data_IF_809341190542
#
_entry.id   IF_809341190542
#
_cell.length_a   1.000
_cell.length_b   1.000
_cell.length_c   1.000
_cell.angle_alpha   90.00
_cell.angle_beta   90.00
_cell.angle_gamma   90.00
#
_symmetry.space_group_name_H-M   'P 1'
#
loop_
_entity.id
_entity.type
_entity.pdbx_description
1 polymer ?
#
# COMPACT_ATOMS: atom_id res chain seq x y z
N UNK A 1 -25.34 3.25 7.82
CA UNK A 1 -23.98 4.26 7.26
C UNK A 1 -23.33 3.47 5.72
N UNK A 2 -23.06 4.68 4.75
CA UNK A 2 -22.14 4.36 3.42
C UNK A 2 -21.28 4.18 3.85
N UNK A 3 -20.23 2.73 3.44
CA UNK A 3 -19.15 2.30 3.71
C UNK A 3 -18.29 3.66 2.70
N UNK A 4 -17.20 3.94 3.49
CA UNK A 4 -16.34 5.24 2.90
C UNK A 4 -15.48 3.78 1.74
N UNK A 5 -15.61 4.14 0.57
CA UNK A 5 -14.85 3.16 -0.68
C UNK A 5 -13.09 3.74 -0.39
N UNK A 6 -12.41 2.85 -0.82
CA UNK A 6 -10.77 3.34 -0.78
C UNK A 6 -10.38 4.16 -1.37
N UNK A 7 -11.31 4.18 -2.65
CA UNK A 7 -10.57 5.57 -3.39
C UNK A 7 -11.27 6.62 -2.84
N UNK A 8 -11.97 6.54 -1.86
CA UNK A 8 -12.44 7.59 -1.13
C UNK A 8 -11.33 8.63 -0.44
N UNK A 9 -10.70 7.37 0.02
CA UNK A 9 -9.23 7.40 1.08
C UNK A 9 -8.04 7.92 0.52
N UNK A 10 -8.14 7.37 -0.73
CA UNK A 10 -7.12 7.95 -1.51
C UNK A 10 -7.29 9.47 -2.33
N UNK A 11 -8.78 9.67 -2.22
CA UNK A 11 -9.21 11.08 -3.41
C UNK A 11 -9.60 12.13 -2.68
N UNK A 12 -10.02 12.33 -1.03
CA UNK A 12 -10.46 13.28 -0.41
C UNK A 12 -9.50 14.19 -0.28
N UNK A 13 -10.21 15.70 -0.02
CA UNK A 13 -9.00 16.73 0.98
C UNK A 13 -8.62 16.34 2.04
N UNK A 14 -7.59 15.40 2.36
CA UNK A 14 -7.26 15.18 3.28
C UNK A 14 -6.20 16.47 4.18
N UNK A 15 -6.33 17.09 5.32
CA UNK A 15 -6.13 18.47 5.58
C UNK A 15 -4.78 17.89 6.91
N UNK A 16 -4.84 16.49 7.07
CA UNK A 16 -4.10 16.37 8.31
C UNK A 16 -3.03 14.98 8.77
N UNK A 17 -2.15 14.82 8.54
CA UNK A 17 -1.43 13.93 9.06
C UNK A 17 -2.26 12.57 9.69
N UNK A 18 -2.83 12.94 10.61
CA UNK A 18 -3.69 12.23 12.08
C UNK A 18 -4.91 12.04 10.98
N UNK A 19 -5.84 12.55 10.15
CA UNK A 19 -7.06 12.66 9.31
C UNK A 19 -6.40 11.29 8.36
N UNK A 20 -5.64 11.67 7.65
CA UNK A 20 -4.73 10.78 6.78
C UNK A 20 -4.80 8.97 7.46
N UNK A 21 -4.32 9.12 8.34
CA UNK A 21 -3.80 8.02 9.30
C UNK A 21 -5.11 7.33 9.62
N UNK A 22 -6.44 8.15 9.90
CA UNK A 22 -7.68 7.45 10.59
C UNK A 22 -8.44 6.52 9.66
N UNK A 23 -8.57 7.50 8.58
CA UNK A 23 -8.66 7.16 7.08
C UNK A 23 -8.13 5.89 6.66
N UNK A 24 -7.32 5.80 7.09
CA UNK A 24 -6.19 4.68 6.16
C UNK A 24 -6.85 3.61 6.97
N UNK A 25 -6.62 3.43 8.94
CA UNK A 25 -6.81 2.50 9.21
C UNK A 25 -8.20 2.07 9.32
N UNK A 26 -9.37 2.91 9.16
CA UNK A 26 -10.91 2.45 8.57
C UNK A 26 -11.00 1.77 7.67
N UNK A 27 -10.43 1.76 6.47
CA UNK A 27 -10.23 1.46 5.07
C UNK A 27 -9.53 0.41 5.61
N UNK A 28 -8.21 -0.75 6.33
CA UNK A 28 -8.14 -1.91 6.22
C UNK A 28 -8.30 -2.59 7.16
N UNK A 29 -8.56 -4.11 6.73
CA UNK A 29 -9.05 -4.96 7.82
C UNK A 29 -7.98 -4.88 9.06
N UNK A 30 -7.73 -5.38 10.67
CA UNK A 30 -7.35 -5.71 11.47
C UNK A 30 -6.21 -6.71 10.95
N UNK A 31 -6.37 -7.89 10.23
CA UNK A 31 -5.19 -8.19 10.07
C UNK A 31 -4.46 -8.30 8.38
N UNK A 32 -4.74 -6.57 8.21
CA UNK A 32 -4.29 -6.42 6.78
C UNK A 32 -3.13 -6.56 6.61
N UNK A 33 -2.84 -7.24 5.32
CA UNK A 33 -1.68 -7.34 4.64
C UNK A 33 -1.05 -6.73 3.62
N UNK A 34 -0.24 -5.68 3.52
CA UNK A 34 0.83 -5.32 2.65
C UNK A 34 1.75 -5.86 1.91
N UNK A 35 1.81 -6.00 0.75
CA UNK A 35 3.09 -6.53 -0.09
C UNK A 35 3.56 -6.09 -1.02
N UNK A 36 4.92 -5.80 -0.99
CA UNK A 36 5.85 -4.91 -2.18
C UNK A 36 7.14 -5.71 -2.69
N UNK A 37 6.46 -6.42 -3.61
CA UNK A 37 7.03 -7.68 -4.26
C UNK A 37 8.36 -7.06 -5.36
N UNK A 38 8.06 -5.81 -6.06
CA UNK A 38 9.31 -5.17 -6.28
C UNK A 38 10.45 -4.75 -6.48
N UNK A 39 10.21 -4.11 -4.73
CA UNK A 39 11.51 -4.12 -4.51
C UNK A 39 12.62 -5.18 -4.08
N UNK A 40 13.75 -4.36 -4.14
CA UNK A 40 14.98 -5.25 -4.16
C UNK A 40 15.06 -6.63 -3.00
N UNK A 41 14.55 -5.71 -1.48
CA UNK A 41 14.38 -6.64 -0.60
C UNK A 41 12.62 -6.68 -0.78
N UNK A 42 11.74 -7.63 -0.84
CA UNK A 42 10.46 -7.81 -1.29
C UNK A 42 9.80 -7.88 0.61
N UNK A 43 9.24 -6.80 0.47
CA UNK A 43 8.22 -6.90 1.77
C UNK A 43 7.03 -6.95 2.05
N UNK A 44 6.86 -7.89 3.06
CA UNK A 44 5.26 -7.81 3.86
C UNK A 44 5.33 -7.31 5.44
N UNK A 45 3.86 -6.82 5.18
CA UNK A 45 3.77 -6.32 6.54
C UNK A 45 2.01 -6.68 6.79
N UNK A 46 1.95 -7.16 8.32
CA UNK A 46 1.14 -8.12 8.35
C UNK A 46 0.55 -7.27 9.84
N UNK A 47 -0.81 -6.88 9.58
CA UNK A 47 -1.71 -5.98 10.48
C UNK A 47 -1.55 -5.00 10.09
N UNK A 48 -3.12 -4.05 10.51
CA UNK A 48 -3.16 -2.61 10.59
C UNK A 48 -2.25 -1.67 11.37
N UNK A 49 -1.99 -2.27 12.10
CA UNK A 49 -0.59 -1.21 12.89
C UNK A 49 0.76 -1.48 12.14
N UNK A 50 1.29 -2.32 11.55
CA UNK A 50 2.25 -2.06 10.56
C UNK A 50 2.22 -1.19 9.61
N UNK A 51 1.19 -1.71 8.54
CA UNK A 51 0.67 -0.75 7.79
C UNK A 51 0.74 0.21 8.06
N UNK A 52 -0.05 1.05 9.12
CA UNK A 52 -0.38 2.42 9.51
C UNK A 52 1.48 2.83 9.73
N UNK A 53 2.15 2.34 10.18
CA UNK A 53 3.30 2.90 10.47
C UNK A 53 3.89 2.93 9.19
N UNK A 54 4.12 1.99 8.24
CA UNK A 54 4.60 1.85 6.85
C UNK A 54 3.91 3.50 6.01
N UNK A 55 2.32 3.75 6.74
CA UNK A 55 2.35 5.19 5.86
C UNK A 55 2.48 6.13 6.63
N UNK A 56 2.83 6.23 8.47
CA UNK A 56 3.46 7.11 8.96
C UNK A 56 4.57 7.53 8.35
N UNK A 57 5.45 6.57 7.70
CA UNK A 57 6.85 6.58 7.14
C UNK A 57 6.82 7.88 5.84
N UNK A 58 5.79 7.05 5.27
CA UNK A 58 5.51 7.82 3.93
C UNK A 58 5.44 9.05 4.19
N UNK A 59 4.16 9.73 4.89
CA UNK A 59 3.64 10.98 5.30
C UNK A 59 4.95 11.76 6.21
N UNK A 60 5.64 11.35 6.63
CA UNK A 60 7.25 11.99 6.84
C UNK A 60 7.75 12.49 6.05
N UNK A 61 7.80 12.00 4.80
CA UNK A 61 8.78 12.22 4.12
C UNK A 61 8.05 13.21 2.68
N UNK A 62 6.35 12.69 2.65
CA UNK A 62 5.38 13.18 1.52
C UNK A 62 4.38 13.93 2.28
N UNK A 63 4.38 14.68 3.05
CA UNK A 63 3.09 15.43 3.83
C UNK A 63 1.67 15.54 3.16
N UNK A 64 2.00 15.81 1.89
CA UNK A 64 1.06 16.03 0.73
C UNK A 64 0.55 14.69 -0.49
N UNK A 65 0.98 13.19 0.38
CA UNK A 65 0.90 12.63 -0.31
C UNK A 65 -0.92 12.33 -0.99
N UNK A 66 -0.52 12.24 -2.21
CA UNK A 66 -2.12 11.92 -2.70
C UNK A 66 -1.95 10.98 -3.83
N UNK A 67 -3.00 9.86 -3.98
CA UNK A 67 -3.20 9.21 -5.19
C UNK A 67 -4.84 9.94 -5.84
N UNK A 68 -4.33 9.19 -7.20
CA UNK A 68 -5.50 9.14 -8.17
C UNK A 68 -5.30 8.35 -8.70
N UNK A 69 -7.27 7.48 -8.83
CA UNK A 69 -7.49 5.99 -9.26
C UNK A 69 -7.36 6.09 -10.81
N UNK A 70 -6.32 5.71 -11.68
CA UNK A 70 -6.67 5.96 -12.71
C UNK A 70 -7.88 5.18 -13.74
N UNK A 71 -7.50 3.36 -13.50
CA UNK A 71 -8.43 2.77 -13.86
C UNK A 71 -8.87 1.25 -12.74
N UNK A 72 -10.22 0.84 -12.33
CA UNK A 72 -9.98 -0.11 -11.86
C UNK A 72 -10.75 -1.50 -12.62
N UNK A 73 -10.05 -2.31 -12.45
CA UNK A 73 -10.33 -3.86 -13.20
C UNK A 73 -11.02 -4.95 -12.11
N UNK A 74 -12.18 -5.52 -12.32
CA UNK A 74 -12.65 -6.71 -11.77
C UNK A 74 -11.63 -7.55 -12.01
N UNK A 75 -11.85 -8.72 -11.02
CA UNK A 75 -10.92 -10.34 -11.58
C UNK A 75 -12.25 -11.50 -11.60
N UNK A 76 -11.78 -12.45 -11.66
CA UNK A 76 -12.30 -13.79 -11.56
C UNK A 76 -13.16 -13.87 -10.42
N UNK A 77 -12.31 -13.61 -9.41
CA UNK A 77 -12.78 -13.60 -7.87
C UNK A 77 -13.28 -12.09 -7.51
N UNK A 78 -15.02 -12.26 -6.97
CA UNK A 78 -15.72 -11.57 -6.78
C UNK A 78 -14.98 -9.88 -5.23
N UNK A 79 -14.10 -10.54 -4.52
CA UNK A 79 -13.53 -9.97 -3.33
C UNK A 79 -11.81 -9.27 -3.82
N UNK A 80 -11.83 -9.53 -4.78
CA UNK A 80 -10.21 -9.41 -5.45
C UNK A 80 -10.37 -8.15 -6.64
N UNK A 81 -9.83 -6.94 -6.29
CA UNK A 81 -9.71 -6.23 -7.66
C UNK A 81 -8.34 -5.66 -8.23
N UNK A 82 -7.74 -5.19 -9.08
CA UNK A 82 -6.69 -4.65 -9.58
C UNK A 82 -6.98 -3.27 -9.73
N UNK A 83 -6.64 -2.31 -8.98
CA UNK A 83 -6.68 -0.98 -8.86
C UNK A 83 -5.16 -0.22 -9.25
N UNK A 84 -5.40 0.58 -10.96
CA UNK A 84 -3.85 1.51 -11.38
C UNK A 84 -4.47 2.81 -10.82
N UNK A 85 -3.17 3.59 -10.47
CA UNK A 85 -3.35 4.38 -9.72
C UNK A 85 -1.97 5.17 -9.84
N UNK A 86 -2.15 6.87 -9.92
CA UNK A 86 -0.80 7.31 -9.67
C UNK A 86 -0.91 8.23 -8.47
N UNK A 87 0.30 8.43 -8.25
CA UNK A 87 0.21 9.05 -6.74
C UNK A 87 1.78 9.88 -6.58
N UNK A 88 1.78 10.82 -5.31
CA UNK A 88 2.98 11.01 -5.14
C UNK A 88 2.97 12.63 -4.48
N UNK A 89 3.60 13.39 -4.28
CA UNK A 89 3.64 14.65 -3.52
C UNK A 89 4.73 15.67 -3.44
N UNK A 90 4.75 16.70 -2.85
CA UNK A 90 6.47 17.57 -2.66
C UNK A 90 6.90 16.36 -1.09
N UNK A 91 8.46 16.17 -1.74
CA UNK A 91 9.22 16.00 -0.71
C UNK A 91 9.59 16.58 0.62
N UNK A 92 9.88 16.57 1.92
CA UNK A 92 9.84 17.87 2.83
C UNK A 92 11.49 18.22 2.69
N UNK A 93 12.26 18.05 1.47
CA UNK A 93 13.55 18.28 1.09
C UNK A 93 13.69 19.12 -0.06
N UNK A 94 12.11 19.34 -0.24
CA UNK A 94 12.16 19.88 -1.39
C UNK A 94 11.65 19.50 -2.67
N UNK A 95 12.11 18.45 -2.70
CA UNK A 95 12.17 17.55 -4.35
C UNK A 95 10.60 16.87 -4.25
N UNK A 96 10.49 15.76 -5.27
CA UNK A 96 9.19 15.67 -5.20
C UNK A 96 8.68 13.54 -5.73
N UNK A 97 8.48 13.25 -4.86
CA UNK A 97 7.99 11.88 -4.84
C UNK A 97 6.62 11.68 -6.52
N UNK A 98 6.99 11.00 -7.49
CA UNK A 98 6.07 10.29 -8.32
C UNK A 98 6.01 9.12 -8.27
N UNK A 99 4.75 8.04 -8.45
CA UNK A 99 4.69 7.18 -8.56
C UNK A 99 3.73 6.60 -9.50
N UNK A 100 3.62 5.21 -10.21
CA UNK A 100 2.41 4.41 -10.33
C UNK A 100 2.25 3.45 -9.80
N UNK A 101 0.88 3.05 -9.71
CA UNK A 101 1.06 1.73 -8.41
C UNK A 101 -0.09 0.41 -9.45
N UNK A 102 0.29 -0.66 -9.17
CA UNK A 102 -0.81 -1.34 -9.75
C UNK A 102 -0.82 -2.17 -8.65
N UNK A 103 -2.34 -2.60 -7.94
CA UNK A 103 -2.49 -2.95 -6.48
C UNK A 103 -3.48 -4.12 -6.97
N UNK A 104 -2.96 -5.36 -6.52
CA UNK A 104 -4.16 -6.25 -6.07
C UNK A 104 -4.57 -6.33 -5.02
N UNK A 105 -6.28 -5.62 -4.74
CA UNK A 105 -6.85 -5.24 -3.35
C UNK A 105 -8.14 -6.57 -3.21
N UNK A 106 -7.57 -7.54 -2.08
CA UNK A 106 -8.77 -8.53 -1.70
C UNK A 106 -9.49 -7.93 -0.65
N UNK A 107 -10.46 -7.66 -0.38
CA UNK A 107 -11.32 -7.38 0.49
C UNK A 107 -11.85 -8.59 1.42
N UNK A 108 -12.05 -8.19 2.77
CA UNK A 108 -13.01 -8.87 3.67
C UNK A 108 -13.43 -8.33 4.47
N UNK A 109 -14.96 -8.50 4.61
CA UNK A 109 -15.89 -7.61 5.52
C UNK A 109 -16.05 -6.08 5.03
N UNK A 110 -15.71 -5.59 3.26
CA UNK A 110 -16.01 -4.46 3.29
C UNK A 110 -14.76 -3.61 3.60
N UNK A 111 -13.27 -4.34 4.02
CA UNK A 111 -12.33 -3.38 4.03
C UNK A 111 -11.30 -4.24 3.44
N UNK A 112 -10.13 -3.61 3.00
CA UNK A 112 -8.75 -4.12 2.35
C UNK A 112 -8.20 -5.02 3.66
N UNK A 113 -8.23 -6.30 3.13
CA UNK A 113 -7.72 -7.43 3.75
C UNK A 113 -5.90 -7.83 3.28
N UNK A 114 -6.09 -7.87 2.11
CA UNK A 114 -4.65 -7.81 1.00
C UNK A 114 -4.49 -7.09 0.37
N UNK A 115 -3.29 -6.29 0.13
CA UNK A 115 -2.89 -5.71 -0.85
C UNK A 115 -1.45 -5.58 -1.35
N UNK A 116 -1.53 -6.04 -2.93
CA UNK A 116 -0.01 -6.37 -3.42
C UNK A 116 0.07 -5.59 -4.27
N UNK A 117 1.03 -4.66 -3.85
CA UNK A 117 1.34 -3.37 -4.82
C UNK A 117 2.40 -3.61 -5.60
N UNK A 118 2.29 -3.75 -6.88
CA UNK A 118 2.93 -3.30 -7.89
C UNK A 118 4.15 -1.40 -8.23
N UNK A 119 4.98 -1.25 -7.82
CA UNK A 119 5.61 -0.13 -8.17
C UNK A 119 6.82 0.03 -8.85
N UNK A 120 7.60 1.31 -9.48
CA UNK A 120 8.88 1.10 -9.78
C UNK A 120 9.72 1.87 -7.83
N UNK A 121 10.67 0.68 -7.66
CA UNK A 121 10.93 1.06 -6.73
C UNK A 121 12.43 2.15 -6.92
N UNK A 122 13.00 2.33 -7.81
CA UNK A 122 13.77 2.95 -8.28
C UNK A 122 13.15 4.48 -7.74
N UNK A 123 11.92 5.06 -8.14
CA UNK A 123 11.03 6.48 -7.65
C UNK A 123 11.15 6.32 -6.50
N UNK A 124 10.99 5.60 -5.39
CA UNK A 124 10.86 5.11 -4.16
C UNK A 124 12.50 5.52 -3.78
N UNK A 125 13.04 4.83 -3.82
CA UNK A 125 14.56 4.85 -3.22
C UNK A 125 14.95 6.10 -3.58
N UNK A 126 14.66 6.76 -4.70
CA UNK A 126 15.08 8.04 -4.76
C UNK A 126 14.57 9.26 -4.24
N UNK A 127 12.93 9.02 -3.65
CA UNK A 127 12.95 9.89 -2.51
C UNK A 127 13.12 9.83 -0.95
N UNK A 128 13.19 8.62 -0.95
CA UNK A 128 13.26 7.85 0.27
C UNK A 128 14.55 7.69 0.71
N UNK A 129 15.28 7.57 -0.18
CA UNK A 129 16.94 6.98 0.03
C UNK A 129 16.47 5.52 0.33
N UNK A 130 17.35 4.56 -0.49
CA UNK A 130 17.27 3.41 -0.71
C UNK A 130 17.72 2.74 1.02
N UNK A 131 19.00 3.00 1.51
CA UNK A 131 19.11 2.34 3.09
C UNK A 131 18.19 3.26 3.83
N UNK A 132 17.86 4.27 4.08
CA UNK A 132 16.95 4.30 5.02
C UNK A 132 15.64 4.11 4.84
N UNK A 133 14.69 3.70 3.49
CA UNK A 133 14.10 2.89 3.51
C UNK A 133 13.92 1.27 3.69
N UNK A 134 14.99 0.53 3.27
CA UNK A 134 15.13 -0.77 3.78
C UNK A 134 15.32 -1.21 5.26
N UNK A 135 15.83 0.08 6.11
CA UNK A 135 15.81 0.11 7.66
C UNK A 135 14.47 0.39 8.14
N UNK A 136 13.92 1.08 7.64
CA UNK A 136 12.31 1.58 8.59
C UNK A 136 11.68 0.69 7.97
N UNK A 137 11.66 -0.04 6.78
CA UNK A 137 10.56 -1.03 6.76
C UNK A 137 11.14 -2.35 7.16
N UNK A 138 12.18 -2.65 7.33
CA UNK A 138 13.25 -3.53 8.27
C UNK A 138 12.31 -3.53 9.92
N UNK A 139 12.69 -2.34 10.44
CA UNK A 139 12.08 -2.26 11.58
C UNK A 139 10.85 -2.04 11.94
N UNK A 140 9.92 -1.87 10.93
CA UNK A 140 8.57 -2.19 10.89
C UNK A 140 8.03 -3.68 10.71
N UNK A 141 8.75 -4.71 9.94
CA UNK A 141 8.45 -6.10 9.57
C UNK A 141 9.20 -6.87 11.19
N UNK A 142 10.19 -6.22 11.70
CA UNK A 142 10.75 -6.74 12.49
C UNK A 142 10.00 -6.83 13.88
N UNK A 143 8.99 -5.79 14.28
CA UNK A 143 7.81 -5.86 15.16
C UNK A 143 6.63 -6.21 15.06
N UNK A 144 6.51 -7.25 14.00
CA UNK A 144 5.18 -8.05 14.09
C UNK A 144 5.30 -9.05 14.74
N UNK A 145 4.40 -9.40 15.60
CA UNK A 145 4.43 -11.05 16.39
C UNK A 145 4.26 -11.84 15.42
N UNK A 146 3.74 -11.95 14.17
CA UNK A 146 3.64 -12.93 13.35
C UNK A 146 4.72 -13.06 12.45
N UNK A 147 5.19 -14.27 12.58
CA UNK A 147 6.26 -14.46 12.17
C UNK A 147 5.72 -15.35 10.19
N UNK A 148 5.89 -14.04 9.09
CA UNK A 148 5.30 -14.47 8.11
C UNK A 148 5.46 -16.06 7.37
N UNK A 149 5.33 -16.71 7.12
CA UNK A 149 5.43 -18.29 6.68
C UNK A 149 6.48 -17.85 5.22
N UNK A 150 7.75 -17.73 5.43
CA UNK A 150 9.26 -16.74 4.71
C UNK A 150 9.28 -18.42 3.72
N UNK A 151 7.99 -19.70 3.38
CA UNK A 151 8.25 -20.35 2.28
C UNK A 151 7.16 -20.93 1.41
N UNK A 152 6.42 -19.73 1.48
CA UNK A 152 4.84 -20.13 0.40
C UNK A 152 5.49 -18.83 -0.69
N UNK A 153 6.02 -19.09 -1.90
CA UNK A 153 5.98 -18.05 -3.09
C UNK A 153 4.33 -17.64 -3.42
N UNK A 154 4.54 -16.54 -3.40
CA UNK A 154 2.94 -15.88 -3.91
C UNK A 154 2.60 -16.90 -4.92
N UNK A 155 0.78 -17.16 -4.11
CA UNK A 155 0.24 -18.10 -5.03
C UNK A 155 0.21 -17.88 -6.41
N UNK A 156 0.62 -18.96 -7.66
CA UNK A 156 0.77 -18.37 -8.95
C UNK A 156 -0.17 -17.69 -9.27
N UNK A 157 -0.28 -16.93 -9.82
CA UNK A 157 -1.47 -16.22 -10.69
C UNK A 157 -1.90 -17.25 -12.06
N UNK A 158 -2.87 -18.32 -11.77
CA UNK A 158 -3.15 -18.81 -12.59
C UNK A 158 -4.06 -17.92 -13.53
N UNK A 159 -3.46 -17.54 -14.46
CA UNK A 159 -4.06 -17.08 -15.90
C UNK A 159 -5.02 -18.03 -16.41
N UNK A 160 -6.11 -17.92 -16.11
CA UNK A 160 -7.39 -18.91 -17.01
C UNK A 160 -7.23 -18.14 -18.21
N UNK A 161 -6.63 -19.12 -19.75
CA UNK A 161 -6.47 -18.45 -20.94
C UNK A 161 -8.43 -18.07 -20.74
N UNK A 162 -7.95 -16.99 -21.53
CA UNK A 162 -9.42 -15.89 -21.75
C UNK A 162 -9.90 -16.66 -22.98
N UNK A 163 -11.72 -17.56 -22.59
CA UNK A 163 -12.34 -17.56 -23.91
C UNK A 163 -13.18 -16.82 -24.22
#
# INVERSE_FOLDING_TARGET
>A
MARKNLGDAFGGKITTLEEQRAIWLDALHEDAIWEGPTFEIPVTLIGCEAVGRFMEFLLSVVPRFSTKTVAVYPTADPDTTIVESSGGGDTVDGGRYTQRYFTLITSRNGQAFRMREYVNPFQTYKSFGKERWERVIGEIAAKQNRPWPASQPPDPIVLQPLR
#
